data_IF_542586611037
#
_entry.id   IF_542586611037
#
_cell.length_a   1.000
_cell.length_b   1.000
_cell.length_c   1.000
_cell.angle_alpha   90.00
_cell.angle_beta   90.00
_cell.angle_gamma   90.00
#
_symmetry.space_group_name_H-M   'P 1'
#
loop_
_entity.id
_entity.type
_entity.pdbx_description
1 polymer ?
#
# COMPACT_ATOMS: atom_id res chain seq x y z
N UNK A 1 -3.55 -3.24 -18.71
CA UNK A 1 -4.43 -2.61 -17.81
C UNK A 1 -5.37 -3.79 -16.99
N UNK A 2 -5.75 -4.29 -17.32
CA UNK A 2 -6.69 -5.91 -17.57
C UNK A 2 -5.81 -7.08 -16.86
N UNK A 3 -4.59 -7.21 -17.31
CA UNK A 3 -3.66 -8.02 -17.04
C UNK A 3 -3.29 -8.57 -15.79
N UNK A 4 -2.78 -6.99 -14.72
CA UNK A 4 -2.54 -6.93 -13.57
C UNK A 4 -3.30 -7.48 -12.87
N UNK A 5 -4.56 -6.99 -12.64
CA UNK A 5 -5.57 -7.44 -11.84
C UNK A 5 -6.57 -8.54 -11.73
N UNK A 6 -5.85 -9.16 -13.41
CA UNK A 6 -6.61 -10.07 -13.72
C UNK A 6 -5.04 -11.66 -12.69
N UNK A 7 -4.43 -10.98 -12.52
CA UNK A 7 -3.20 -12.11 -12.55
C UNK A 7 -2.88 -11.79 -10.44
N UNK A 8 -4.03 -10.57 -9.96
CA UNK A 8 -3.69 -10.51 -8.44
C UNK A 8 -4.76 -11.42 -8.13
N UNK A 9 -5.85 -11.42 -8.63
CA UNK A 9 -7.21 -12.13 -9.08
C UNK A 9 -7.00 -14.08 -8.73
N UNK A 10 -5.58 -14.45 -9.70
CA UNK A 10 -5.69 -15.76 -10.13
C UNK A 10 -4.38 -16.42 -9.17
N UNK A 11 -3.77 -15.53 -8.39
CA UNK A 11 -3.25 -16.55 -7.21
C UNK A 11 -3.60 -16.89 -6.49
N UNK A 12 -3.24 -18.02 -5.80
CA UNK A 12 -3.74 -18.93 -5.07
C UNK A 12 -3.12 -18.44 -3.28
N UNK A 13 -1.69 -17.92 -3.56
CA UNK A 13 -1.06 -17.72 -2.57
C UNK A 13 -0.37 -16.38 -2.76
N UNK A 14 -0.59 -15.67 -1.40
CA UNK A 14 0.57 -14.40 -1.61
C UNK A 14 2.37 -14.72 -1.80
N UNK A 15 2.62 -15.99 -1.82
CA UNK A 15 3.80 -16.51 -2.17
C UNK A 15 4.01 -16.96 -3.76
N UNK A 16 2.60 -16.53 -4.42
CA UNK A 16 2.81 -16.99 -5.71
C UNK A 16 2.92 -15.63 -6.19
N UNK A 17 3.03 -14.46 -5.69
CA UNK A 17 4.06 -13.01 -6.00
C UNK A 17 5.52 -13.03 -6.48
N UNK A 18 5.84 -12.93 -7.86
CA UNK A 18 7.04 -12.49 -7.34
C UNK A 18 7.87 -10.75 -7.13
N UNK A 19 8.84 -10.78 -6.54
CA UNK A 19 9.56 -9.12 -6.45
C UNK A 19 8.57 -8.07 -7.79
N UNK A 20 8.81 -8.66 -8.90
CA UNK A 20 8.90 -8.19 -10.14
C UNK A 20 6.92 -7.46 -9.95
N UNK A 21 6.15 -8.51 -10.19
CA UNK A 21 4.93 -8.27 -9.13
C UNK A 21 4.28 -7.40 -8.40
N UNK A 22 5.07 -7.29 -6.91
CA UNK A 22 4.96 -6.61 -5.88
C UNK A 22 5.66 -5.18 -6.60
N UNK A 23 6.61 -4.77 -7.06
CA UNK A 23 6.89 -3.65 -7.72
C UNK A 23 5.73 -3.25 -8.32
N UNK A 24 5.28 -3.76 -9.90
CA UNK A 24 4.14 -3.23 -10.94
C UNK A 24 2.97 -2.79 -9.70
N UNK A 25 2.59 -3.76 -9.36
CA UNK A 25 1.52 -3.63 -8.01
C UNK A 25 1.55 -2.53 -6.87
N UNK A 26 2.44 -2.22 -6.46
CA UNK A 26 2.52 -1.42 -5.50
C UNK A 26 2.89 0.09 -6.30
N UNK A 27 3.24 0.08 -7.04
CA UNK A 27 3.26 1.90 -8.26
C UNK A 27 2.25 1.72 -8.54
N UNK A 28 1.46 1.05 -9.11
CA UNK A 28 -0.44 1.17 -9.68
C UNK A 28 -0.76 1.58 -8.39
N UNK A 29 -0.98 0.88 -7.34
CA UNK A 29 -1.88 1.28 -6.42
C UNK A 29 -1.58 2.56 -5.72
N UNK A 30 -0.09 2.77 -4.93
CA UNK A 30 0.36 3.90 -4.81
C UNK A 30 -0.05 5.43 -5.75
N UNK A 31 -0.35 5.40 -7.18
CA UNK A 31 -0.28 6.33 -7.86
C UNK A 31 -2.01 6.14 -8.18
N UNK A 32 -2.93 4.90 -8.30
CA UNK A 32 -4.25 5.49 -7.90
C UNK A 32 -4.36 5.94 -7.01
N UNK A 33 -4.41 5.31 -5.35
CA UNK A 33 -4.18 6.34 -4.06
C UNK A 33 -3.98 7.69 -4.23
N UNK A 34 -3.02 7.67 -4.87
CA UNK A 34 -2.55 9.32 -4.65
C UNK A 34 -3.70 9.86 -5.78
N UNK A 35 -3.95 9.71 -6.54
CA UNK A 35 -4.51 10.00 -7.50
C UNK A 35 -6.39 10.22 -6.94
N UNK A 36 -7.16 9.37 -6.25
CA UNK A 36 -8.30 9.48 -5.31
C UNK A 36 -8.17 10.24 -4.61
N UNK A 37 -6.83 11.47 -3.84
CA UNK A 37 -6.64 12.06 -2.91
C UNK A 37 -6.72 11.41 -1.55
N UNK A 38 -6.36 9.88 -1.47
CA UNK A 38 -6.15 9.72 -0.16
C UNK A 38 -5.09 10.51 1.16
N UNK A 39 -5.35 10.65 1.87
CA UNK A 39 -4.27 11.34 2.71
C UNK A 39 -3.47 10.44 3.11
N UNK A 40 -2.04 10.86 3.56
CA UNK A 40 -0.80 9.77 4.35
C UNK A 40 -1.34 9.11 5.65
N UNK A 41 -2.29 9.97 6.39
CA UNK A 41 -2.61 9.87 7.56
C UNK A 41 -3.14 8.57 7.08
N UNK A 42 -4.34 8.27 6.42
CA UNK A 42 -5.30 7.44 6.17
C UNK A 42 -4.73 5.86 5.75
N UNK A 43 -3.67 6.15 4.60
CA UNK A 43 -3.10 5.13 4.06
C UNK A 43 -1.62 4.59 5.27
N UNK A 44 -1.14 5.39 6.05
CA UNK A 44 -0.42 5.32 7.47
C UNK A 44 -1.20 4.37 8.37
N UNK A 45 -2.30 4.80 8.75
CA UNK A 45 -3.78 4.00 9.88
C UNK A 45 -3.78 2.42 9.02
N UNK A 46 -3.59 2.27 7.77
CA UNK A 46 -3.68 1.02 6.66
C UNK A 46 -2.34 -0.04 7.68
N UNK A 47 -1.29 0.79 6.83
CA UNK A 47 0.18 0.68 6.73
C UNK A 47 0.37 0.00 8.50
N UNK A 48 0.29 0.31 9.60
CA UNK A 48 0.51 0.59 11.18
C UNK A 48 -0.26 -0.33 11.85
N UNK A 49 -1.41 -0.95 11.50
CA UNK A 49 -2.71 -2.13 11.21
C UNK A 49 -1.59 -3.37 10.87
N UNK A 50 -1.18 -3.15 9.98
CA UNK A 50 -0.12 -4.20 9.48
C UNK A 50 1.16 -4.33 10.37
N UNK A 51 1.80 -3.53 9.87
CA UNK A 51 2.81 -3.59 10.84
C UNK A 51 2.95 -3.82 12.05
N UNK A 52 1.49 -3.45 12.30
CA UNK A 52 1.37 -3.58 13.88
C UNK A 52 1.35 -5.60 14.44
N UNK A 53 0.88 -6.20 13.38
CA UNK A 53 0.49 -7.63 13.00
C UNK A 53 2.47 -8.62 12.97
N UNK A 54 2.69 -7.29 11.49
CA UNK A 54 4.62 -8.32 11.62
C UNK A 54 5.45 -8.01 12.56
N UNK A 55 5.37 -6.86 13.61
CA UNK A 55 5.67 -6.79 14.88
C UNK A 55 5.25 -7.62 16.04
N UNK A 56 4.21 -8.28 16.00
CA UNK A 56 3.73 -8.73 17.29
C UNK A 56 3.96 -10.44 16.44
N UNK A 57 4.68 -10.99 15.25
CA UNK A 57 4.75 -12.32 15.15
C UNK A 57 6.07 -12.34 14.89
N UNK A 58 6.91 -11.14 14.67
CA UNK A 58 8.60 -11.12 14.70
C UNK A 58 8.73 -10.87 16.25
N UNK A 59 8.58 -10.23 17.01
CA UNK A 59 9.76 -9.62 18.08
C UNK A 59 8.31 -10.36 19.16
N UNK A 60 7.12 -11.26 19.24
CA UNK A 60 7.45 -12.49 20.01
C UNK A 60 7.90 -14.01 19.85
N UNK A 61 9.37 -14.27 19.68
CA UNK A 61 9.85 -15.15 19.31
C UNK A 61 9.62 -16.38 19.84
N UNK A 62 8.03 -16.45 20.13
CA UNK A 62 7.45 -17.75 20.75
C UNK A 62 5.71 -17.92 20.00
N UNK A 63 5.24 -17.30 19.62
CA UNK A 63 3.73 -17.80 18.57
C UNK A 63 4.32 -17.80 17.06
N UNK A 64 4.33 -19.00 16.71
CA UNK A 64 3.69 -19.39 15.49
C UNK A 64 3.08 -18.31 14.81
N UNK A 65 3.11 -17.99 13.62
CA UNK A 65 2.25 -17.55 12.90
C UNK A 65 1.18 -18.30 12.66
N UNK A 66 -0.14 -16.87 12.93
CA UNK A 66 -1.47 -17.47 13.57
C UNK A 66 -2.34 -16.28 12.56
N UNK A 67 -3.03 -17.26 11.21
CA UNK A 67 -4.00 -17.03 10.32
C UNK A 67 -5.06 -16.16 10.83
N UNK A 68 -5.82 -16.30 11.97
CA UNK A 68 -7.16 -16.10 12.37
C UNK A 68 -6.83 -14.50 13.12
N UNK A 69 -5.71 -14.30 14.03
CA UNK A 69 -5.28 -13.41 14.29
C UNK A 69 -5.33 -12.03 12.59
N UNK A 70 -4.27 -12.85 11.64
CA UNK A 70 -4.28 -11.81 10.62
C UNK A 70 -6.01 -11.62 10.01
N UNK A 71 -6.50 -12.42 10.26
CA UNK A 71 -7.69 -12.32 9.88
C UNK A 71 -8.74 -10.89 10.15
N UNK A 72 -8.34 -10.31 11.62
CA UNK A 72 -8.74 -8.97 12.46
C UNK A 72 -8.19 -7.92 11.53
N UNK A 73 -7.22 -7.97 10.71
CA UNK A 73 -7.08 -6.95 10.19
C UNK A 73 -8.26 -6.63 8.80
N UNK A 74 -9.26 -7.46 8.33
CA UNK A 74 -10.34 -7.37 7.67
C UNK A 74 -11.22 -6.50 8.13
N UNK A 75 -11.73 -6.53 9.46
CA UNK A 75 -12.90 -5.47 9.94
C UNK A 75 -12.37 -3.86 10.03
N UNK A 76 -11.18 -4.14 10.47
CA UNK A 76 -10.30 -3.07 10.25
C UNK A 76 -9.89 -1.85 8.73
N UNK A 77 -9.99 -2.72 7.77
CA UNK A 77 -10.16 -2.37 6.45
C UNK A 77 -11.88 -2.16 5.99
N UNK A 78 -12.57 -2.88 6.72
CA UNK A 78 -14.02 -2.58 6.53
C UNK A 78 -14.04 -1.38 6.95
N UNK A 79 -13.91 -0.95 8.35
CA UNK A 79 -14.41 0.07 8.94
C UNK A 79 -13.77 1.64 8.11
N UNK A 80 -12.11 1.48 7.92
CA UNK A 80 -11.62 2.46 6.53
C UNK A 80 -12.26 2.58 5.59
N UNK A 81 -12.53 1.69 4.92
CA UNK A 81 -13.66 2.20 3.64
C UNK A 81 -15.04 2.73 4.18
N UNK A 82 -15.80 2.32 5.06
CA UNK A 82 -16.89 3.09 5.25
C UNK A 82 -16.32 4.59 5.57
N UNK A 83 -15.38 4.94 6.75
CA UNK A 83 -15.22 6.35 6.63
C UNK A 83 -14.42 7.02 5.57
N UNK A 84 -13.56 6.09 4.28
CA UNK A 84 -13.28 7.10 3.70
C UNK A 84 -13.45 6.16 2.28
N UNK A 85 -14.54 6.67 1.42
CA UNK A 85 -15.31 6.17 0.59
C UNK A 85 -14.26 5.72 -0.43
N UNK A 86 -13.52 7.18 -1.17
CA UNK A 86 -12.15 6.91 -1.49
C UNK A 86 -11.51 5.68 -1.56
N UNK A 87 -11.06 5.35 -0.33
CA UNK A 87 -10.54 4.15 0.18
C UNK A 87 -11.00 2.84 -0.05
N UNK A 88 -12.33 3.20 -0.40
CA UNK A 88 -13.09 1.19 -0.23
C UNK A 88 -12.15 0.41 -0.98
N UNK A 89 -12.24 0.72 -2.48
CA UNK A 89 -12.05 0.04 -3.62
C UNK A 89 -10.12 -1.03 -3.23
N UNK A 90 -9.35 0.16 -2.32
CA UNK A 90 -8.12 -0.94 -1.82
C UNK A 90 -8.40 -1.43 -0.27
N UNK A 91 -8.92 -0.91 0.37
CA UNK A 91 -9.34 -1.79 1.84
C UNK A 91 -10.11 -3.25 1.11
N UNK A 92 -10.92 -2.94 -0.05
CA UNK A 92 -11.87 -4.53 -0.58
C UNK A 92 -10.68 -5.28 -1.17
N UNK A 93 -9.68 -4.71 -2.27
CA UNK A 93 -8.58 -5.26 -2.36
C UNK A 93 -7.58 -6.03 -1.43
N UNK A 94 -7.50 -5.33 -0.55
CA UNK A 94 -6.85 -6.10 0.55
C UNK A 94 -7.16 -6.66 1.57
N UNK A 95 -8.50 -6.57 1.66
CA UNK A 95 -9.50 -7.68 2.30
C UNK A 95 -9.18 -8.84 2.16
N UNK A 96 -9.21 -9.49 0.30
CA UNK A 96 -8.96 -9.95 -0.65
C UNK A 96 -7.69 -10.78 -0.43
N UNK A 97 -6.79 -10.02 -0.36
CA UNK A 97 -5.65 -10.38 -0.35
C UNK A 97 -5.03 -11.00 1.03
N UNK A 98 -6.10 -10.57 2.19
CA UNK A 98 -5.35 -11.62 3.01
C UNK A 98 -5.99 -12.86 3.24
N UNK A 99 -7.13 -12.83 2.38
CA UNK A 99 -7.24 -14.33 2.57
C UNK A 99 -6.65 -15.31 2.16
N UNK A 100 -5.87 -15.02 1.05
CA UNK A 100 -4.28 -15.41 0.08
C UNK A 100 -3.50 -15.65 1.17
N UNK A 101 -3.17 -14.98 2.28
CA UNK A 101 -2.29 -15.54 3.48
C UNK A 101 -2.69 -16.82 4.40
N UNK A 102 -1.76 -17.98 3.79
CA UNK A 102 -2.13 -18.77 5.09
C UNK A 102 -0.95 -19.41 5.29
N UNK A 103 0.60 -18.69 5.39
CA UNK A 103 1.68 -18.85 6.28
C UNK A 103 1.88 -17.42 6.17
N UNK A 104 3.43 -17.43 6.85
CA UNK A 104 4.55 -16.21 7.13
C UNK A 104 4.87 -16.26 5.69
N UNK A 105 4.90 -17.00 5.00
CA UNK A 105 5.90 -16.39 3.59
C UNK A 105 4.73 -15.91 2.81
N UNK A 106 3.64 -16.17 2.72
CA UNK A 106 2.55 -15.04 2.51
C UNK A 106 2.26 -13.91 3.24
N UNK A 107 2.38 -13.99 4.03
CA UNK A 107 2.62 -12.49 5.64
C UNK A 107 3.61 -11.63 4.91
N UNK A 108 4.72 -12.00 4.70
CA UNK A 108 6.06 -11.49 4.37
C UNK A 108 5.68 -10.68 2.79
N UNK A 109 5.15 -11.59 1.93
CA UNK A 109 4.94 -11.04 0.72
C UNK A 109 3.68 -9.54 0.56
N UNK A 110 2.94 -10.37 1.31
CA UNK A 110 1.53 -9.34 1.51
C UNK A 110 2.37 -7.86 2.33
N UNK A 111 3.24 -7.95 3.09
CA UNK A 111 3.95 -6.82 4.05
C UNK A 111 4.18 -6.30 3.14
N UNK A 112 5.43 -6.84 1.94
CA UNK A 112 6.00 -6.04 0.88
C UNK A 112 5.22 -5.32 -0.08
N UNK A 113 4.44 -6.22 -0.14
CA UNK A 113 3.14 -5.34 -1.26
C UNK A 113 2.74 -4.38 -0.74
N UNK A 114 2.68 -3.79 0.68
CA UNK A 114 2.13 -2.92 1.45
C UNK A 114 2.83 -2.01 1.57
N UNK A 115 4.41 -2.19 1.77
CA UNK A 115 5.20 -1.06 1.87
C UNK A 115 5.58 -0.25 0.66
N UNK A 116 5.47 -1.33 -0.18
CA UNK A 116 5.49 -0.73 -1.75
C UNK A 116 4.71 0.21 -2.32
N UNK A 117 3.05 0.23 -2.07
CA UNK A 117 2.07 1.23 -2.15
C UNK A 117 2.29 2.19 -1.47
N UNK A 118 2.71 1.87 -0.15
CA UNK A 118 2.93 3.36 0.41
C UNK A 118 4.23 4.20 -0.09
N UNK A 119 5.18 3.33 -0.35
CA UNK A 119 6.47 4.51 -0.87
C UNK A 119 6.04 5.14 -2.26
N UNK A 120 4.96 4.19 -2.93
CA UNK A 120 4.95 4.81 -4.38
C UNK A 120 4.24 6.35 -4.10
N UNK A 121 2.69 6.16 -3.31
CA UNK A 121 2.10 6.63 -3.06
C UNK A 121 2.88 7.91 -2.25
N UNK A 122 3.90 8.02 -1.27
CA UNK A 122 4.82 8.63 -0.72
C UNK A 122 6.08 9.34 -2.06
N UNK A 123 6.38 8.60 -2.99
CA UNK A 123 7.17 9.46 -4.18
C UNK A 123 5.95 10.14 -4.87
N UNK A 124 4.74 9.97 -5.07
CA UNK A 124 3.85 10.52 -5.90
C UNK A 124 3.40 11.81 -5.83
N UNK A 125 3.04 11.86 -4.04
CA UNK A 125 3.10 13.00 -3.30
C UNK A 125 4.53 14.29 -2.81
N UNK A 126 5.24 13.47 -2.83
CA UNK A 126 6.46 14.38 -3.16
C UNK A 126 7.13 15.23 -3.81
N UNK A 127 6.92 14.22 -5.26
CA UNK A 127 7.08 15.01 -6.74
C UNK A 127 6.41 16.08 -7.41
N UNK A 128 4.94 15.73 -6.40
CA UNK A 128 3.86 17.26 -7.50
C UNK A 128 4.00 18.29 -6.22
N UNK A 129 4.42 18.06 -5.00
CA UNK A 129 4.92 18.92 -3.82
C UNK A 129 5.79 19.24 -4.02
N UNK A 130 7.24 18.80 -4.82
CA UNK A 130 8.39 20.04 -5.49
C UNK A 130 7.94 20.47 -6.86
N UNK A 131 7.27 19.86 -7.72
CA UNK A 131 7.08 20.94 -8.58
C UNK A 131 5.95 21.49 -8.59
N UNK A 132 5.10 21.79 -7.60
CA UNK A 132 3.88 22.90 -7.22
C UNK A 132 4.69 24.38 -6.33
N UNK A 133 5.89 23.75 -5.79
CA UNK A 133 6.70 24.68 -4.83
C UNK A 133 7.62 25.24 -5.95
N UNK A 134 8.14 24.26 -6.86
CA UNK A 134 9.13 25.05 -7.98
C UNK A 134 8.29 25.81 -8.24
N UNK A 135 7.17 25.37 -8.96
CA UNK A 135 6.31 26.09 -9.93
C UNK A 135 5.75 27.44 -9.31
N UNK A 136 5.64 27.71 -8.46
CA UNK A 136 4.90 28.78 -6.80
C UNK A 136 6.22 30.12 -6.86
N UNK A 137 7.22 29.41 -6.99
CA UNK A 137 8.76 30.09 -6.10
C UNK A 137 9.25 30.08 -7.46
N UNK A 138 9.07 29.78 -8.69
CA UNK A 138 10.56 30.21 -9.64
C UNK A 138 9.51 30.50 -11.34
N UNK A 139 7.86 30.98 -11.03
CA UNK A 139 7.30 31.47 -11.65
C UNK A 139 7.58 32.89 -12.31
N UNK A 140 8.22 33.61 -11.75
CA UNK A 140 8.94 35.00 -11.94
C UNK A 140 10.06 34.62 -12.03
N UNK A 141 11.40 33.99 -12.10
CA UNK A 141 12.83 34.10 -12.01
C UNK A 141 13.21 33.87 -13.74
N UNK A 142 13.66 34.31 -14.31
CA UNK A 142 13.83 34.26 -15.90
C UNK A 142 15.48 33.08 -15.53
N UNK A 143 15.48 32.52 -16.77
CA UNK A 143 16.72 31.43 -16.58
C UNK A 143 17.80 31.80 -15.98
N UNK A 144 18.29 33.18 -16.53
CA UNK A 144 19.31 33.91 -16.64
C UNK A 144 19.80 34.44 -15.08
N UNK A 145 18.70 33.84 -14.38
CA UNK A 145 18.93 34.72 -12.99
C UNK A 145 19.80 33.07 -11.63
N UNK A 146 19.53 32.03 -12.34
CA UNK A 146 20.17 30.82 -11.84
C UNK A 146 21.63 30.37 -12.42
N UNK A 147 22.24 31.54 -13.02
CA UNK A 147 23.63 30.99 -12.94
C UNK A 147 24.47 32.42 -12.38
#
# INVERSE_FOLDING_TARGET
MQDLRERLKSIKNMSDLTYDDIDKYGEKLGMEMYNKELTVTQLRKIHNIILFHKHNIILFHKQKFDKDRLRLIKPLLAYTAAKNPKAKDLCDQLRNLVDKVNNEEDFEKFYRLMESILAYYEYYEKTRSNRQYKKQYYEGWNEDDLR
#
